data_IF_293780323018
#
_entry.id   IF_293780323018
#
_cell.length_a   1.000
_cell.length_b   1.000
_cell.length_c   1.000
_cell.angle_alpha   90.00
_cell.angle_beta   90.00
_cell.angle_gamma   90.00
#
_symmetry.space_group_name_H-M   'P 1'
#
loop_
_entity.id
_entity.type
_entity.pdbx_description
1 polymer ?
#
# COMPACT_ATOMS: atom_id res chain seq x y z
N UNK A 1 1.17 15.68 25.60
CA UNK A 1 0.54 14.52 24.02
C UNK A 1 1.47 13.74 24.16
N UNK A 2 0.96 12.34 23.89
CA UNK A 2 1.58 11.06 23.46
C UNK A 2 1.80 10.93 22.14
N UNK A 3 2.78 11.30 21.97
CA UNK A 3 3.36 11.13 20.64
C UNK A 3 3.42 9.67 20.09
N UNK A 4 1.84 8.36 19.62
CA UNK A 4 1.82 7.61 19.46
C UNK A 4 2.58 7.06 18.46
N UNK A 5 4.19 6.25 18.69
CA UNK A 5 5.23 5.73 17.64
C UNK A 5 4.17 4.78 17.25
N UNK A 6 4.29 5.40 15.77
CA UNK A 6 3.65 4.03 14.93
C UNK A 6 4.70 2.81 14.91
N UNK A 7 4.16 1.44 14.93
CA UNK A 7 5.09 0.23 14.67
C UNK A 7 4.82 -0.45 14.43
N UNK A 8 5.52 -1.71 13.66
CA UNK A 8 5.67 -2.21 12.16
C UNK A 8 5.41 -3.47 12.91
N UNK A 9 4.88 -4.85 12.44
CA UNK A 9 5.11 -6.19 12.69
C UNK A 9 6.42 -6.57 11.91
N UNK A 10 7.13 -6.93 12.92
CA UNK A 10 8.43 -8.23 12.23
C UNK A 10 7.99 -9.10 11.99
N UNK A 11 8.47 -9.65 10.75
CA UNK A 11 8.47 -10.89 10.32
C UNK A 11 9.93 -12.21 10.18
N UNK A 12 9.37 -13.30 10.82
CA UNK A 12 10.38 -14.12 10.11
C UNK A 12 10.10 -14.72 8.34
N UNK A 13 11.33 -15.57 8.25
CA UNK A 13 11.14 -16.19 6.94
C UNK A 13 9.78 -17.54 5.90
N UNK A 14 8.99 -17.38 7.17
CA UNK A 14 8.15 -18.28 7.40
C UNK A 14 6.17 -17.19 7.44
N UNK A 15 6.64 -16.00 7.13
CA UNK A 15 5.72 -14.90 7.73
C UNK A 15 5.00 -14.79 9.01
N UNK A 16 5.70 -15.24 9.88
CA UNK A 16 5.39 -15.27 11.59
C UNK A 16 5.13 -14.12 11.61
N UNK A 17 4.61 -13.37 13.19
CA UNK A 17 5.36 -12.35 13.96
C UNK A 17 5.88 -13.17 14.43
N UNK A 18 7.50 -11.83 14.92
CA UNK A 18 8.59 -12.22 15.54
C UNK A 18 8.47 -11.18 16.46
N UNK A 19 7.40 -9.95 16.66
CA UNK A 19 8.05 -8.87 17.41
C UNK A 19 7.24 -7.67 16.63
N UNK A 20 7.73 -6.42 17.27
CA UNK A 20 7.38 -5.06 16.87
C UNK A 20 8.63 -3.94 16.59
N UNK A 21 8.25 -2.92 16.09
CA UNK A 21 9.37 -1.98 16.03
C UNK A 21 8.86 -0.61 15.90
N UNK A 22 9.26 0.34 16.14
CA UNK A 22 9.36 2.13 15.79
C UNK A 22 9.25 1.91 14.18
N UNK A 23 8.08 2.13 13.53
CA UNK A 23 8.24 2.38 12.33
C UNK A 23 9.18 3.45 11.60
N UNK A 24 9.28 4.51 12.24
CA UNK A 24 10.28 5.37 11.57
C UNK A 24 12.27 4.83 11.77
N UNK A 25 12.20 4.33 12.87
CA UNK A 25 13.72 3.68 12.66
C UNK A 25 13.74 2.58 12.74
N UNK A 26 12.99 1.86 11.92
CA UNK A 26 13.05 0.59 11.05
C UNK A 26 13.21 0.57 9.68
N UNK A 27 13.03 1.50 9.14
CA UNK A 27 13.37 1.91 7.45
C UNK A 27 15.13 2.56 7.73
N UNK A 28 16.12 1.90 7.48
CA UNK A 28 17.34 2.32 7.13
C UNK A 28 17.66 1.40 6.17
N UNK A 29 19.48 1.38 5.81
CA UNK A 29 20.00 0.45 4.70
C UNK A 29 20.09 -0.84 5.11
N UNK A 30 19.52 -1.13 6.33
CA UNK A 30 18.67 -3.02 6.73
C UNK A 30 17.88 -3.09 7.38
N UNK A 31 16.88 -2.61 6.94
CA UNK A 31 15.25 -2.58 7.12
C UNK A 31 14.92 -4.00 7.56
N UNK A 32 14.45 -4.45 8.75
CA UNK A 32 14.36 -5.71 8.93
C UNK A 32 12.75 -6.28 7.81
N UNK A 33 12.65 -7.49 7.73
CA UNK A 33 11.71 -7.81 7.22
C UNK A 33 10.47 -7.87 7.92
N UNK A 34 9.10 -7.07 7.53
CA UNK A 34 8.56 -6.58 7.99
C UNK A 34 6.59 -6.62 7.17
N UNK A 35 5.29 -6.55 7.89
CA UNK A 35 4.35 -6.45 7.46
C UNK A 35 4.06 -5.06 7.35
N UNK A 36 3.12 -5.03 5.86
CA UNK A 36 2.64 -4.23 5.08
C UNK A 36 1.32 -4.36 4.19
N UNK A 37 0.96 -3.30 3.77
CA UNK A 37 -0.03 -3.63 2.74
C UNK A 37 -0.19 -2.66 1.73
N UNK A 38 -0.92 -3.09 0.30
CA UNK A 38 -0.80 -1.47 -0.96
C UNK A 38 -2.30 -1.70 -1.42
N UNK A 39 -3.31 -0.63 -1.40
CA UNK A 39 -4.32 -0.93 -1.87
C UNK A 39 -4.88 -0.07 -3.40
N UNK A 40 -5.56 -0.44 -3.81
CA UNK A 40 -6.09 0.35 -5.07
C UNK A 40 -7.68 0.47 -4.88
N UNK A 41 -7.67 1.53 -5.10
CA UNK A 41 -9.38 2.47 -4.69
C UNK A 41 -9.23 2.58 -6.55
N UNK A 42 -10.55 1.78 -6.79
CA UNK A 42 -11.49 2.08 -7.97
C UNK A 42 -12.70 2.53 -7.50
N UNK A 43 -13.42 3.88 -8.47
CA UNK A 43 -14.26 4.69 -8.68
C UNK A 43 -15.41 3.63 -9.34
N UNK A 44 -16.61 4.03 -9.63
CA UNK A 44 -17.64 3.73 -10.17
C UNK A 44 -17.68 3.88 -11.46
N UNK A 45 -16.98 4.52 -11.82
CA UNK A 45 -16.81 4.52 -13.26
C UNK A 45 -14.85 3.64 -13.91
N UNK A 46 -14.69 2.98 -12.98
CA UNK A 46 -13.47 1.86 -13.26
C UNK A 46 -12.29 3.13 -13.25
N UNK A 47 -12.22 4.10 -12.88
CA UNK A 47 -10.89 4.44 -12.55
C UNK A 47 -10.39 4.86 -11.08
N UNK A 48 -8.86 4.69 -11.48
CA UNK A 48 -8.10 4.29 -10.19
C UNK A 48 -7.85 5.62 -9.29
N UNK A 49 -7.81 5.29 -8.67
CA UNK A 49 -7.14 6.32 -7.46
C UNK A 49 -5.53 6.24 -7.62
N UNK A 50 -4.71 7.42 -8.03
CA UNK A 50 -3.07 7.28 -8.26
C UNK A 50 -2.62 8.62 -7.32
N UNK A 51 -2.27 7.97 -6.39
CA UNK A 51 -1.36 9.03 -5.53
C UNK A 51 0.25 9.79 -5.56
N UNK A 52 0.95 10.49 -5.40
CA UNK A 52 2.05 11.18 -5.27
C UNK A 52 2.01 11.14 -4.21
N UNK A 53 3.31 10.45 -3.47
CA UNK A 53 3.61 10.82 -2.07
C UNK A 53 4.24 11.82 -1.54
N UNK A 54 4.44 12.28 -0.68
CA UNK A 54 4.71 13.82 -0.19
C UNK A 54 6.00 14.22 -0.41
N UNK A 55 6.63 15.10 -0.65
CA UNK A 55 7.78 15.43 -0.67
C UNK A 55 8.96 15.13 0.13
N UNK A 56 8.66 15.11 1.54
CA UNK A 56 9.25 14.90 2.87
C UNK A 56 9.02 14.05 3.21
N UNK A 57 8.72 12.99 2.14
CA UNK A 57 9.22 11.77 3.17
C UNK A 57 10.44 11.51 3.27
N UNK A 58 10.62 10.36 4.36
CA UNK A 58 11.88 9.89 4.95
C UNK A 58 12.23 8.79 3.75
N UNK A 59 10.58 7.92 3.34
CA UNK A 59 11.29 6.80 2.33
C UNK A 59 10.23 7.28 0.94
N UNK A 60 11.14 6.86 -0.40
CA UNK A 60 10.36 7.38 -1.32
C UNK A 60 9.96 8.31 -1.85
N UNK A 61 10.52 9.71 -1.04
CA UNK A 61 9.76 11.18 -1.51
C UNK A 61 9.50 11.22 -2.95
N UNK A 62 8.10 11.73 -3.27
CA UNK A 62 7.67 12.31 -5.00
C UNK A 62 7.36 11.74 -5.35
N UNK A 63 7.21 10.23 -5.34
CA UNK A 63 7.21 8.87 -6.42
C UNK A 63 5.25 8.77 -6.28
N UNK A 64 5.20 8.21 -7.85
CA UNK A 64 3.93 7.97 -7.89
C UNK A 64 3.84 6.47 -7.98
N UNK A 65 2.37 6.12 -7.38
CA UNK A 65 2.46 4.93 -6.48
C UNK A 65 0.96 4.74 -6.35
N UNK A 66 0.51 3.07 -6.01
CA UNK A 66 -1.17 3.55 -5.95
C UNK A 66 -1.76 4.01 -5.05
N UNK A 67 -2.92 3.62 -4.94
CA UNK A 67 -3.98 4.89 -4.16
C UNK A 67 -3.25 4.71 -2.47
N UNK A 68 -2.98 3.90 -1.72
CA UNK A 68 -2.32 3.46 -0.58
C UNK A 68 -1.58 2.49 0.06
N UNK A 69 -0.96 3.09 1.19
CA UNK A 69 0.15 1.94 1.38
C UNK A 69 0.18 2.05 3.12
N UNK A 70 0.46 1.27 3.66
CA UNK A 70 0.27 0.95 4.92
C UNK A 70 0.69 -0.01 5.85
N UNK A 71 1.04 0.24 7.12
CA UNK A 71 1.41 -1.11 7.77
C UNK A 71 0.22 -1.20 9.26
N UNK A 72 0.10 -2.51 9.14
CA UNK A 72 -1.42 -3.33 9.97
C UNK A 72 -0.54 -3.05 11.54
N UNK A 73 -1.12 -2.22 12.23
CA UNK A 73 -0.74 -2.37 13.76
C UNK A 73 -0.50 -3.28 14.31
N UNK A 74 -0.28 -3.87 15.33
CA UNK A 74 -0.14 -5.11 16.02
C UNK A 74 -1.52 -5.77 16.46
N UNK A 75 -1.76 -7.02 15.85
CA UNK A 75 -3.49 -6.79 15.97
C UNK A 75 -4.02 -6.68 15.43
N UNK A 76 -4.10 -5.58 14.75
CA UNK A 76 -5.18 -5.00 13.36
C UNK A 76 -5.02 -6.20 12.12
N UNK A 77 -6.58 -6.27 11.83
CA UNK A 77 -6.64 -7.00 10.69
C UNK A 77 -6.29 -5.93 8.92
N UNK A 78 -6.61 -6.35 8.17
CA UNK A 78 -5.71 -6.14 7.42
C UNK A 78 -7.41 -4.84 6.47
N UNK A 79 -8.25 -5.27 7.16
CA UNK A 79 -9.24 -4.40 6.29
C UNK A 79 -9.35 -3.14 7.21
N UNK A 80 -9.03 -3.51 8.51
CA UNK A 80 -9.26 -2.37 9.15
C UNK A 80 -7.96 -1.69 9.12
N UNK A 81 -7.03 -2.08 8.95
CA UNK A 81 -5.50 -1.06 8.63
C UNK A 81 -5.64 -0.51 7.10
N UNK A 82 -6.69 -0.61 6.01
CA UNK A 82 -6.56 -0.69 5.08
C UNK A 82 -7.79 0.99 5.42
N UNK A 83 -8.98 0.68 5.59
CA UNK A 83 -9.36 1.14 6.18
C UNK A 83 -9.26 2.61 7.03
N UNK A 84 -8.75 2.70 7.67
CA UNK A 84 -8.07 3.42 8.89
C UNK A 84 -6.89 4.73 8.03
N UNK A 85 -6.59 3.83 7.01
CA UNK A 85 -4.90 4.49 6.17
C UNK A 85 -5.89 5.43 5.58
N UNK A 86 -6.91 5.10 4.56
CA UNK A 86 -7.69 5.63 3.39
C UNK A 86 -8.32 6.48 3.74
N UNK A 87 -9.13 6.42 5.19
CA UNK A 87 -9.53 7.71 5.86
C UNK A 87 -8.73 8.90 6.10
N UNK A 88 -7.58 8.38 6.79
CA UNK A 88 -6.26 9.20 7.47
C UNK A 88 -5.87 10.05 6.30
N UNK A 89 -5.21 9.45 5.12
CA UNK A 89 -4.40 10.10 4.57
C UNK A 89 -5.00 10.47 2.70
N UNK A 90 -6.34 9.97 2.87
CA UNK A 90 -6.98 10.64 1.52
C UNK A 90 -8.91 10.84 2.00
N UNK A 91 -9.10 10.80 3.59
CA UNK A 91 -10.48 11.47 3.41
C UNK A 91 -11.72 10.31 3.17
N UNK A 92 -11.39 9.18 2.85
CA UNK A 92 -12.13 8.59 2.25
C UNK A 92 -12.48 7.13 2.50
N UNK A 93 -13.83 6.94 2.31
CA UNK A 93 -14.59 5.19 3.11
C UNK A 93 -14.60 4.46 2.14
N UNK A 94 -13.95 3.11 2.36
CA UNK A 94 -14.74 2.23 1.76
C UNK A 94 -15.55 1.39 1.68
N UNK A 95 -16.44 1.11 0.20
CA UNK A 95 -17.49 0.42 0.23
C UNK A 95 -17.30 -1.16 0.37
N UNK A 96 -16.27 -1.67 0.02
CA UNK A 96 -15.87 -2.51 -0.09
C UNK A 96 -13.91 -3.03 -0.40
N UNK A 97 -13.91 -4.15 0.43
CA UNK A 97 -12.20 -4.23 0.30
C UNK A 97 -12.26 -5.98 -0.29
N UNK A 98 -11.54 -6.02 -1.00
CA UNK A 98 -11.32 -7.42 -2.10
C UNK A 98 -9.42 -7.89 -1.62
N UNK A 99 -9.54 -9.07 -1.51
CA UNK A 99 -8.00 -9.42 -1.53
C UNK A 99 -7.80 -9.90 -3.35
N UNK A 100 -6.62 -9.04 -3.50
CA UNK A 100 -6.38 -9.59 -4.77
C UNK A 100 -5.26 -10.55 -5.14
N UNK A 101 -3.68 -9.76 -4.23
CA UNK A 101 -2.80 -10.30 -4.28
C UNK A 101 -2.17 -10.50 -2.24
N UNK A 102 -2.60 -11.81 -2.14
CA UNK A 102 -2.41 -11.91 -0.63
C UNK A 102 -0.95 -12.35 -0.38
N UNK A 103 -0.38 -12.84 -1.31
CA UNK A 103 1.05 -13.27 -1.68
C UNK A 103 1.71 -12.63 -1.47
N UNK A 104 1.43 -11.19 -2.22
CA UNK A 104 2.83 -10.45 -2.59
C UNK A 104 3.93 -10.06 -1.61
N UNK A 105 5.13 -10.15 -1.85
CA UNK A 105 6.22 -9.01 -0.96
C UNK A 105 7.25 -8.61 -2.30
N UNK A 106 7.96 -7.97 -1.18
CA UNK A 106 9.00 -6.90 -2.38
C UNK A 106 10.36 -6.48 -1.39
N UNK A 107 10.84 -6.57 -2.27
CA UNK A 107 12.33 -5.26 -1.39
C UNK A 107 12.46 -4.31 -2.65
N UNK A 108 13.09 -2.92 -2.14
CA UNK A 108 13.49 -1.92 -2.98
C UNK A 108 14.27 -1.12 -1.93
N UNK A 109 15.12 -0.89 -2.46
CA UNK A 109 15.92 0.22 -2.11
C UNK A 109 16.00 1.70 -2.84
N UNK A 110 16.09 2.70 -2.33
CA UNK A 110 15.71 4.01 -2.47
C UNK A 110 17.26 4.30 -2.80
N UNK A 111 17.44 5.84 -3.66
CA UNK A 111 18.52 6.25 -4.04
C UNK A 111 19.65 6.45 -2.85
N UNK A 112 18.90 6.78 -1.94
CA UNK A 112 19.49 7.29 -0.56
C UNK A 112 20.06 5.81 0.33
N UNK A 113 19.86 4.55 -0.29
CA UNK A 113 19.93 3.40 0.79
C UNK A 113 19.58 2.67 1.32
N UNK A 114 18.34 3.74 1.87
CA UNK A 114 17.12 3.47 2.44
C UNK A 114 15.81 1.67 1.66
N UNK A 115 16.03 0.92 2.37
CA UNK A 115 15.83 -0.29 2.12
C UNK A 115 14.20 -0.11 2.74
N UNK A 116 12.95 -0.80 1.84
CA UNK A 116 11.76 -1.35 2.06
C UNK A 116 12.02 -2.60 1.55
N UNK A 117 11.19 -3.63 2.77
CA UNK A 117 11.46 -4.68 2.70
C UNK A 117 10.58 -5.33 3.26
N UNK A 118 9.50 -5.98 2.74
CA UNK A 118 7.73 -5.80 3.32
C UNK A 118 7.27 -6.86 2.65
N UNK A 119 6.28 -8.24 3.58
CA UNK A 119 5.31 -8.82 3.02
C UNK A 119 4.11 -7.98 2.95
N UNK A 120 3.69 -7.45 1.50
CA UNK A 120 3.00 -6.34 1.50
C UNK A 120 1.68 -7.15 0.84
N UNK A 121 0.23 -7.55 1.02
CA UNK A 121 -0.69 -8.05 0.62
C UNK A 121 -1.42 -7.21 -0.32
N UNK A 122 -1.91 -7.04 -1.41
CA UNK A 122 -2.39 -5.91 -2.10
C UNK A 122 -3.96 -6.33 -2.45
N UNK A 123 -4.58 -5.58 -2.23
CA UNK A 123 -5.82 -5.45 -1.96
C UNK A 123 -6.61 -4.44 -3.31
N UNK A 124 -7.60 -4.57 -3.07
CA UNK A 124 -8.95 -3.34 -4.15
C UNK A 124 -9.89 -2.69 -3.44
N UNK A 125 -9.79 -2.23 -3.09
CA UNK A 125 -11.63 -1.62 -2.14
C UNK A 125 -11.90 -0.36 -3.91
N UNK A 126 -13.07 -0.61 -2.91
CA UNK A 126 -14.24 0.62 -3.99
C UNK A 126 -14.90 1.37 -3.16
N UNK A 127 -14.92 2.97 -3.91
CA UNK A 127 -15.62 3.82 -3.35
C UNK A 127 -16.70 4.62 -3.51
N UNK A 128 -17.85 5.10 -3.41
CA UNK A 128 -18.77 5.84 -4.32
C UNK A 128 -18.68 7.32 -3.95
N UNK A 129 -18.24 7.51 -2.92
CA UNK A 129 -17.55 8.99 -2.80
C UNK A 129 -16.26 9.07 -3.41
N UNK A 130 -15.85 9.69 -4.81
CA UNK A 130 -15.25 10.02 -5.28
C UNK A 130 -13.96 11.47 -5.46
N UNK A 131 -14.22 11.86 -3.72
CA UNK A 131 -13.86 13.37 -3.91
C UNK A 131 -13.10 12.82 -2.59
N UNK A 132 -11.21 12.85 -2.82
CA UNK A 132 -10.18 12.06 -1.91
C UNK A 132 -9.81 13.81 -1.50
N UNK A 133 -9.47 13.70 0.15
CA UNK A 133 -8.75 14.84 0.51
C UNK A 133 -7.16 14.75 1.10
N UNK A 134 -6.36 14.90 0.57
CA UNK A 134 -5.07 14.37 0.50
C UNK A 134 -4.41 15.09 2.03
N UNK A 135 -3.74 14.08 2.79
CA UNK A 135 -3.58 14.73 4.13
C UNK A 135 -1.80 15.29 4.16
N UNK A 136 -1.75 16.82 4.19
CA UNK A 136 -0.25 17.05 3.78
C UNK A 136 0.53 16.11 4.64
N UNK A 137 1.97 15.83 3.97
CA UNK A 137 2.68 15.11 5.09
C UNK A 137 2.96 13.80 4.34
N UNK A 138 1.92 13.49 3.93
CA UNK A 138 1.53 12.07 3.57
C UNK A 138 0.95 11.88 1.93
N UNK A 139 0.80 12.59 1.42
CA UNK A 139 -0.04 12.84 0.03
C UNK A 139 0.20 13.91 -0.56
N UNK A 140 1.18 14.06 -1.14
CA UNK A 140 1.24 15.08 -2.01
C UNK A 140 -0.36 15.40 -3.11
N UNK A 141 -0.13 14.77 -4.34
CA UNK A 141 -1.65 14.52 -5.09
C UNK A 141 -1.81 13.47 -5.22
N UNK A 142 -3.13 13.50 -5.10
CA UNK A 142 -3.94 12.41 -5.50
C UNK A 142 -4.98 12.47 -7.17
N UNK A 143 -5.30 11.85 -8.28
CA UNK A 143 -5.20 11.99 -9.50
C UNK A 143 -6.51 10.42 -9.50
N UNK A 144 -7.16 10.43 -10.39
CA UNK A 144 -8.17 9.57 -10.73
C UNK A 144 -7.90 9.33 -12.28
N UNK A 145 -7.14 7.83 -12.60
CA UNK A 145 -6.72 7.57 -13.92
C UNK A 145 -7.19 6.37 -14.07
N UNK A 146 -7.39 6.64 -15.41
CA UNK A 146 -7.73 5.31 -16.33
C UNK A 146 -6.81 4.02 -16.05
N UNK A 147 -7.69 2.97 -16.58
CA UNK A 147 -6.27 2.16 -16.54
C UNK A 147 -5.41 1.87 -17.24
N UNK A 148 -5.71 2.34 -18.31
CA UNK A 148 -4.22 2.99 -19.67
C UNK A 148 -2.99 3.55 -19.36
N UNK A 149 -3.58 4.98 -18.24
CA UNK A 149 -2.76 5.74 -17.61
C UNK A 149 -2.03 5.14 -16.59
N UNK A 150 -3.04 4.24 -15.69
CA UNK A 150 -2.06 3.47 -15.01
C UNK A 150 -1.16 2.59 -15.43
N UNK A 151 -1.10 2.02 -16.94
CA UNK A 151 -0.01 1.10 -16.98
C UNK A 151 1.21 2.14 -17.96
N UNK A 152 0.94 2.84 -18.06
CA UNK A 152 2.06 4.31 -19.06
C UNK A 152 2.59 4.50 -17.51
N UNK A 153 2.16 4.59 -16.57
CA UNK A 153 3.42 5.46 -15.52
C UNK A 153 4.20 3.93 -15.08
N UNK A 154 3.89 2.48 -15.54
CA UNK A 154 5.25 1.52 -15.43
C UNK A 154 6.60 1.99 -16.14
N UNK A 155 6.46 2.65 -17.39
CA UNK A 155 7.15 2.83 -18.08
C UNK A 155 7.81 4.10 -17.12
N UNK A 156 7.58 5.10 -16.23
CA UNK A 156 8.18 6.26 -16.26
C UNK A 156 9.28 6.18 -14.85
N UNK A 157 10.11 7.26 -15.09
CA UNK A 157 10.71 7.07 -13.65
C UNK A 157 10.55 7.16 -12.24
N UNK A 158 9.33 8.20 -12.36
CA UNK A 158 8.68 8.90 -11.18
C UNK A 158 7.79 7.28 -10.37
N UNK A 159 7.77 5.82 -11.11
CA UNK A 159 6.97 5.28 -10.45
C UNK A 159 7.46 4.64 -9.61
N UNK A 160 6.69 4.44 -8.49
CA UNK A 160 7.57 3.25 -6.88
C UNK A 160 8.01 2.38 -7.68
N UNK A 161 8.77 1.30 -6.69
CA UNK A 161 9.46 -0.02 -7.35
C UNK A 161 8.12 -1.00 -7.06
N UNK A 162 7.66 -0.76 -6.06
CA UNK A 162 6.72 -2.10 -5.93
C UNK A 162 5.50 -1.79 -6.70
N UNK A 163 5.35 -0.33 -6.99
CA UNK A 163 4.33 -0.23 -7.83
C UNK A 163 4.67 -0.98 -9.33
N UNK A 164 5.48 -0.92 -9.81
CA UNK A 164 5.62 -2.02 -11.07
C UNK A 164 5.77 -3.31 -10.63
N UNK A 165 6.39 -3.67 -9.62
CA UNK A 165 6.08 -5.27 -9.72
C UNK A 165 4.80 -5.63 -9.49
N UNK A 166 4.23 -5.17 -8.44
CA UNK A 166 2.61 -5.33 -8.38
C UNK A 166 1.67 -5.12 -9.56
N UNK A 167 1.77 -4.35 -10.29
CA UNK A 167 1.33 -3.87 -11.51
C UNK A 167 1.78 -5.76 -13.30
N UNK A 168 3.11 -5.79 -12.54
CA UNK A 168 3.41 -6.68 -13.18
C UNK A 168 2.32 -8.25 -12.71
N UNK A 169 1.89 -8.37 -11.69
CA UNK A 169 1.41 -9.74 -11.19
C UNK A 169 -0.37 -9.20 -11.78
N UNK A 170 -1.00 -7.36 -11.27
CA UNK A 170 -2.34 -6.99 -11.70
C UNK A 170 -2.66 -7.17 -12.79
N UNK A 171 -1.65 -6.65 -14.00
CA UNK A 171 -1.96 -6.34 -16.00
C UNK A 171 -3.24 -7.97 -16.05
N UNK A 172 -2.25 -9.26 -15.57
CA UNK A 172 -2.90 -10.21 -16.20
C UNK A 172 -4.49 -10.81 -15.87
N UNK A 173 -4.78 -9.75 -14.67
CA UNK A 173 -6.07 -9.87 -14.14
C UNK A 173 -6.97 -9.15 -14.71
N UNK A 174 -6.28 -8.34 -16.09
CA UNK A 174 -7.52 -7.45 -16.57
C UNK A 174 -8.04 -6.26 -15.92
N UNK A 175 -8.45 -5.21 -15.77
CA UNK A 175 -8.97 -3.98 -15.47
C UNK A 175 -9.48 -4.20 -13.39
N UNK A 176 -9.09 -3.01 -13.40
CA UNK A 176 -9.56 -3.11 -11.41
C UNK A 176 -10.65 -3.70 -11.00
N UNK A 177 -11.86 -3.71 -11.86
CA UNK A 177 -12.97 -4.02 -11.05
C UNK A 177 -13.48 -5.07 -11.41
N UNK A 178 -12.70 -5.77 -12.61
CA UNK A 178 -12.63 -6.95 -12.74
C UNK A 178 -12.10 -8.41 -11.91
N UNK A 179 -10.73 -7.73 -11.40
CA UNK A 179 -9.68 -8.54 -10.50
C UNK A 179 -10.62 -9.26 -9.83
N UNK A 180 -10.00 -10.77 -9.22
CA UNK A 180 -10.38 -11.47 -8.55
C UNK A 180 -10.60 -11.37 -6.89
N UNK A 181 -11.76 -11.87 -6.25
CA UNK A 181 -11.12 -12.10 -5.18
C UNK A 181 -10.75 -13.50 -4.59
N UNK A 182 -9.23 -12.95 -4.13
CA UNK A 182 -8.15 -14.39 -4.07
C UNK A 182 -9.08 -14.60 -2.42
N UNK A 183 -9.72 -14.03 -1.57
CA UNK A 183 -10.13 -14.37 -0.47
C UNK A 183 -8.77 -13.99 0.81
N UNK A 184 -9.42 -15.03 2.16
CA UNK A 184 -8.05 -14.66 2.78
C UNK A 184 -6.97 -15.46 3.00
N UNK A 185 -7.35 -17.00 2.29
CA UNK A 185 -6.09 -17.82 1.59
C UNK A 185 -5.30 -17.24 1.07
N UNK A 186 -3.64 -17.28 1.67
CA UNK A 186 -2.25 -16.98 1.42
C UNK A 186 -1.93 -15.22 1.83
N UNK A 187 -2.89 -15.27 2.64
CA UNK A 187 -2.38 -13.94 3.78
C UNK A 187 -1.40 -14.61 4.59
N UNK A 188 -0.22 -13.45 5.09
CA UNK A 188 0.67 -14.34 6.11
C UNK A 188 -0.37 -14.57 7.00
N UNK A 189 0.37 -15.28 8.20
CA UNK A 189 -0.25 -16.24 9.76
C UNK A 189 -0.38 -14.33 10.51
N UNK A 190 0.68 -13.95 10.41
CA UNK A 190 0.93 -12.85 10.85
C UNK A 190 -0.14 -11.55 11.34
N UNK A 191 -1.13 -11.94 9.65
CA UNK A 191 -2.12 -10.75 9.51
C UNK A 191 -3.74 -11.71 9.17
N UNK A 192 -4.89 -10.87 9.91
CA UNK A 192 -6.02 -11.88 9.90
C UNK A 192 -6.70 -10.76 8.94
N UNK A 193 -7.57 -11.37 8.01
CA UNK A 193 -8.83 -10.53 7.16
C UNK A 193 -9.20 -9.48 7.54
#
# INVERSE_FOLDING_TARGET
>A
VSVHTEEIVLLNAADEAIGTAPKLASHHWDTPYHLAFSCYVAGPDGRVLITRRALDKKTFPGVWTGSCCGHPAPGEGLRDAVRRRLSTELGLTADTITSVLPGFRYRAVADDGVVEYERCPVVRATVTDTTPSPAPGEVENAEWWTWKECLELVGRPEASPWYRLQMAELVPLGEPLDWPDAGPDGLPPALAW
#
